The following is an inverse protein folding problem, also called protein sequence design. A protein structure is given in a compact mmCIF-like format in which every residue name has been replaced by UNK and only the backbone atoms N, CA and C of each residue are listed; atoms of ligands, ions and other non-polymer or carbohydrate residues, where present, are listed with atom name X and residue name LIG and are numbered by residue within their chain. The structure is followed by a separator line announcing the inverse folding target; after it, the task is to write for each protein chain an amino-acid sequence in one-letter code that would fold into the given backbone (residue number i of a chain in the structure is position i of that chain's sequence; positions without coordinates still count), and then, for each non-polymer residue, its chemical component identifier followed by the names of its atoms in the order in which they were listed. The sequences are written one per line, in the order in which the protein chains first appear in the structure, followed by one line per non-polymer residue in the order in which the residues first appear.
data_IF_249048589653
#
_entry.id   IF_249048589653
#
_cell.length_a   1.000
_cell.length_b   1.000
_cell.length_c   1.000
_cell.angle_alpha   90.00
_cell.angle_beta   90.00
_cell.angle_gamma   90.00
#
_symmetry.space_group_name_H-M   'P 1'
#
loop_
_entity.id
_entity.type
_entity.pdbx_description
1 polymer ?
#
# COMPACT_ATOMS: atom_id res chain seq x y z
N UNK A 1 -7.67 2.55 -12.27
CA UNK A 1 -8.29 3.91 -12.87
C UNK A 1 -9.43 3.65 -12.48
N UNK A 2 -10.06 5.00 -12.21
CA UNK A 2 -11.94 5.24 -12.08
C UNK A 2 -11.82 6.45 -12.64
N UNK A 3 -13.15 6.85 -13.22
CA UNK A 3 -13.33 7.80 -14.02
C UNK A 3 -14.61 7.67 -13.81
N UNK A 4 -15.32 9.20 -13.55
CA UNK A 4 -16.64 9.44 -13.70
C UNK A 4 -16.53 10.70 -14.22
N UNK A 5 -17.89 11.24 -15.08
CA UNK A 5 -17.86 11.92 -15.46
C UNK A 5 -19.17 13.23 -14.95
N UNK A 6 -18.53 14.21 -14.98
CA UNK A 6 -19.44 15.49 -13.95
C UNK A 6 -20.30 15.84 -14.73
N UNK A 7 -19.90 16.15 -15.83
CA UNK A 7 -20.95 16.81 -16.69
C UNK A 7 -20.88 16.38 -18.62
N UNK A 8 -21.75 16.58 -19.26
CA UNK A 8 -21.48 16.62 -20.83
C UNK A 8 -22.79 16.96 -21.08
N UNK A 9 -22.42 17.50 -22.76
CA UNK A 9 -23.08 18.63 -22.91
C UNK A 9 -23.10 18.08 -24.49
N UNK A 10 -24.14 17.75 -25.66
CA UNK A 10 -23.97 18.02 -26.78
C UNK A 10 -24.53 18.56 -27.50
N UNK A 11 -24.77 19.11 -28.92
CA UNK A 11 -25.34 20.10 -30.04
C UNK A 11 -24.97 20.29 -31.14
N UNK A 12 -25.80 20.13 -32.21
CA UNK A 12 -26.04 19.71 -33.10
C UNK A 12 -25.67 21.50 -33.73
N UNK A 13 -24.86 22.06 -34.78
CA UNK A 13 -24.91 22.91 -35.46
C UNK A 13 -24.92 22.80 -36.90
N UNK A 14 -25.86 22.33 -38.04
CA UNK A 14 -25.75 22.15 -38.89
C UNK A 14 -25.73 20.55 -39.01
N UNK A 15 -24.36 19.96 -39.99
CA UNK A 15 -23.97 19.01 -40.17
C UNK A 15 -22.88 18.85 -39.17
N UNK A 16 -22.63 19.46 -38.01
CA UNK A 16 -22.00 19.36 -36.97
C UNK A 16 -22.21 18.92 -35.85
N UNK A 17 -21.64 18.08 -35.39
CA UNK A 17 -21.94 17.81 -33.92
C UNK A 17 -20.54 18.19 -32.86
N UNK A 18 -21.22 18.83 -31.77
CA UNK A 18 -20.19 19.52 -30.81
C UNK A 18 -20.39 18.76 -29.63
N UNK A 19 -19.13 18.19 -28.92
CA UNK A 19 -19.46 17.85 -27.31
C UNK A 19 -18.46 18.53 -26.44
N UNK A 20 -19.24 18.95 -25.23
CA UNK A 20 -18.24 19.06 -23.82
C UNK A 20 -18.47 17.98 -23.18
N UNK A 21 -17.14 17.63 -22.61
CA UNK A 21 -17.58 17.42 -20.78
C UNK A 21 -16.59 17.42 -20.10
N UNK A 22 -16.63 17.10 -18.94
CA UNK A 22 -16.39 17.37 -18.06
C UNK A 22 -16.47 15.95 -16.91
N UNK A 23 -14.91 15.39 -16.36
CA UNK A 23 -15.28 14.71 -15.53
C UNK A 23 -13.80 14.53 -14.95
N UNK A 24 -14.08 13.73 -13.93
CA UNK A 24 -12.73 13.48 -12.34
C UNK A 24 -12.29 12.13 -13.08
N UNK A 25 -10.98 12.25 -12.54
CA UNK A 25 -10.21 11.04 -13.26
C UNK A 25 -9.58 10.16 -11.98
N UNK A 26 -9.32 9.08 -10.95
CA UNK A 26 -8.28 8.91 -9.83
C UNK A 26 -7.84 7.75 -10.79
N UNK A 27 -6.15 7.72 -10.85
CA UNK A 27 -5.18 6.81 -10.77
C UNK A 27 -4.76 6.37 -9.75
N UNK A 28 -4.83 4.94 -9.24
CA UNK A 28 -4.08 4.61 -8.26
C UNK A 28 -3.28 3.14 -8.54
N UNK A 29 -2.23 3.00 -8.47
CA UNK A 29 -1.21 2.63 -8.86
C UNK A 29 -0.27 2.04 -7.50
N UNK A 30 0.07 0.50 -7.14
CA UNK A 30 0.71 0.40 -6.17
C UNK A 30 1.46 -0.18 -6.54
N UNK A 31 2.87 0.21 -6.34
CA UNK A 31 4.36 -0.87 -6.59
C UNK A 31 4.53 -1.65 -5.30
N UNK A 32 4.36 -2.89 -5.68
CA UNK A 32 5.11 -4.30 -4.23
C UNK A 32 6.00 -4.79 -4.45
N UNK A 33 6.91 -5.02 -3.42
CA UNK A 33 8.46 -5.27 -3.89
C UNK A 33 7.83 -6.54 -3.54
N UNK A 34 8.70 -8.05 -4.45
CA UNK A 34 9.09 -9.49 -4.41
C UNK A 34 8.80 -9.86 -3.01
N UNK A 35 9.40 -9.26 -2.13
CA UNK A 35 9.81 -9.42 -0.78
C UNK A 35 8.59 -9.82 -0.33
N UNK A 36 7.26 -8.41 -0.33
CA UNK A 36 6.16 -8.56 0.37
C UNK A 36 5.71 -9.83 -0.03
N UNK A 37 5.61 -10.51 -1.36
CA UNK A 37 4.90 -11.82 -1.89
C UNK A 37 5.36 -13.12 -1.09
N UNK A 38 6.46 -12.81 -1.02
CA UNK A 38 7.42 -13.80 -0.61
C UNK A 38 7.09 -14.02 1.07
N UNK A 39 7.25 -12.60 1.58
CA UNK A 39 6.53 -12.59 2.88
C UNK A 39 5.47 -13.01 3.45
N UNK A 40 4.19 -12.53 2.49
CA UNK A 40 2.97 -13.32 2.78
C UNK A 40 2.38 -14.74 2.39
N UNK A 41 3.67 -15.33 1.39
CA UNK A 41 3.08 -16.68 1.12
C UNK A 41 3.74 -17.41 2.35
N UNK A 42 5.15 -16.91 3.04
CA UNK A 42 5.37 -18.01 4.42
C UNK A 42 4.60 -17.43 5.29
N UNK A 43 4.23 -16.40 5.46
CA UNK A 43 3.01 -16.34 6.88
C UNK A 43 1.69 -17.51 6.65
N UNK A 44 1.37 -17.90 5.18
CA UNK A 44 0.57 -18.22 4.79
C UNK A 44 0.68 -19.94 4.91
N UNK A 45 1.65 -20.03 4.88
CA UNK A 45 2.31 -21.38 4.00
C UNK A 45 2.64 -22.43 5.93
N UNK A 46 3.15 -21.41 6.74
CA UNK A 46 4.00 -22.03 8.52
C UNK A 46 3.67 -21.34 9.22
N UNK A 47 2.63 -21.33 10.23
CA UNK A 47 2.72 -21.13 11.58
C UNK A 47 3.98 -20.55 11.71
N UNK A 48 4.78 -21.29 12.00
CA UNK A 48 5.84 -21.55 12.68
C UNK A 48 7.33 -20.59 12.20
N UNK A 49 7.19 -20.29 11.00
CA UNK A 49 7.85 -19.42 10.40
C UNK A 49 8.12 -18.17 10.78
N UNK A 50 7.59 -17.63 11.63
CA UNK A 50 7.48 -15.99 12.20
C UNK A 50 8.47 -16.13 13.42
N UNK A 51 8.56 -17.44 13.55
CA UNK A 51 9.07 -17.08 15.31
C UNK A 51 11.00 -16.93 15.17
N UNK A 52 11.23 -17.61 13.97
CA UNK A 52 12.96 -17.34 13.34
C UNK A 52 13.07 -16.95 11.94
N UNK A 53 12.11 -15.24 12.13
CA UNK A 53 11.95 -14.57 10.76
C UNK A 53 13.26 -13.50 10.83
N UNK A 54 13.30 -13.17 9.83
CA UNK A 54 14.03 -11.69 9.12
C UNK A 54 13.73 -10.89 7.76
N UNK A 55 12.49 -10.25 7.88
CA UNK A 55 12.01 -9.64 6.75
C UNK A 55 11.86 -8.53 6.89
N UNK A 56 12.51 -8.07 5.64
CA UNK A 56 12.82 -6.83 5.14
C UNK A 56 11.87 -6.99 3.35
N UNK A 57 10.47 -6.11 4.44
CA UNK A 57 9.18 -5.61 2.84
C UNK A 57 9.43 -4.17 2.96
N UNK A 58 10.39 -3.36 3.00
CA UNK A 58 10.50 -2.03 2.41
C UNK A 58 10.56 -1.93 1.10
N UNK A 59 10.41 -0.80 0.76
CA UNK A 59 10.39 -0.41 -1.05
C UNK A 59 8.71 -0.21 -1.17
N UNK A 60 7.55 -0.82 -0.86
CA UNK A 60 6.19 -0.65 -1.29
C UNK A 60 5.71 1.11 -1.21
N UNK A 61 5.27 0.98 -2.13
CA UNK A 61 4.83 2.50 -2.90
C UNK A 61 3.50 2.54 -3.44
N UNK A 62 2.32 3.26 -3.03
CA UNK A 62 0.91 3.66 -2.68
C UNK A 62 1.39 4.67 -3.65
N UNK A 63 0.77 4.88 -4.99
CA UNK A 63 0.36 6.74 -5.64
C UNK A 63 -0.99 6.65 -6.10
N UNK A 64 -1.51 7.79 -5.30
CA UNK A 64 -3.00 8.41 -6.19
C UNK A 64 -2.86 9.33 -6.83
N UNK A 65 -3.41 9.70 -8.23
CA UNK A 65 -3.40 11.13 -8.65
C UNK A 65 -4.99 11.21 -8.79
N UNK A 66 -5.27 12.46 -8.85
CA UNK A 66 -6.53 12.99 -9.08
C UNK A 66 -6.27 14.26 -10.05
N UNK A 67 -7.26 14.03 -10.64
CA UNK A 67 -7.45 15.25 -12.27
C UNK A 67 -8.86 15.33 -12.60
N UNK A 68 -8.85 16.38 -13.09
CA UNK A 68 -10.20 16.44 -13.70
C UNK A 68 -9.44 16.95 -15.33
N UNK A 69 -10.81 15.89 -15.77
CA UNK A 69 -10.67 16.16 -17.39
C UNK A 69 -11.59 16.57 -17.69
N UNK A 70 -11.40 17.66 -19.27
CA UNK A 70 -11.87 18.66 -19.76
C UNK A 70 -11.99 18.09 -20.98
N UNK A 71 -13.16 18.06 -21.78
CA UNK A 71 -12.76 17.40 -23.69
C UNK A 71 -13.58 18.16 -24.40
N UNK A 72 -13.23 18.90 -25.02
CA UNK A 72 -13.80 19.63 -26.71
C UNK A 72 -13.79 18.25 -27.49
N UNK A 73 -15.08 18.14 -28.16
CA UNK A 73 -15.30 16.66 -29.30
C UNK A 73 -15.82 17.77 -30.35
N UNK A 74 -15.53 17.40 -31.46
CA UNK A 74 -15.67 17.95 -33.16
C UNK A 74 -16.47 16.81 -33.85
N UNK A 75 -17.56 16.30 -34.22
CA UNK A 75 -18.01 15.35 -35.39
C UNK A 75 -18.47 15.94 -37.20
N UNK A 76 -17.76 15.61 -37.62
CA UNK A 76 -18.95 16.13 -39.01
C UNK A 76 -19.41 15.22 -39.79
N UNK A 77 -20.26 15.12 -39.96
CA UNK A 77 -21.45 13.88 -41.12
C UNK A 77 -20.63 14.62 -42.34
N UNK A 78 -20.35 13.68 -43.32
CA UNK A 78 -19.38 14.43 -44.88
C UNK A 78 -20.41 13.74 -45.83
N UNK A 79 -20.69 12.72 -45.39
CA UNK A 79 -22.31 11.37 -46.40
C UNK A 79 -22.94 10.86 -45.29
N UNK A 80 -24.04 9.91 -45.88
CA UNK A 80 -25.02 9.41 -45.33
C UNK A 80 -24.26 8.05 -44.69
N UNK A 81 -23.28 7.86 -45.22
CA UNK A 81 -22.38 6.52 -44.88
C UNK A 81 -20.87 6.63 -43.55
N UNK A 82 -20.71 8.26 -43.82
CA UNK A 82 -19.21 8.47 -42.92
C UNK A 82 -19.33 10.01 -42.22
N UNK A 83 -19.08 9.97 -40.90
CA UNK A 83 -19.18 10.89 -40.19
C UNK A 83 -17.59 10.69 -39.83
N UNK A 84 -16.46 11.91 -39.87
CA UNK A 84 -15.43 11.87 -39.15
C UNK A 84 -15.40 12.97 -38.00
N UNK A 85 -14.76 12.67 -36.74
CA UNK A 85 -14.83 13.85 -36.00
C UNK A 85 -13.17 13.55 -34.83
N UNK A 86 -12.74 14.97 -34.38
CA UNK A 86 -11.99 14.61 -33.47
C UNK A 86 -12.45 15.28 -31.91
N UNK A 87 -11.44 14.92 -30.80
CA UNK A 87 -11.62 15.47 -29.45
C UNK A 87 -10.52 15.64 -29.29
N UNK A 88 -10.31 16.98 -28.51
CA UNK A 88 -9.40 17.01 -27.71
C UNK A 88 -9.72 17.37 -26.16
N UNK A 89 -8.71 16.71 -25.47
CA UNK A 89 -8.78 16.18 -23.99
C UNK A 89 -7.48 17.69 -22.86
N UNK A 90 -7.92 17.72 -22.31
CA UNK A 90 -7.05 18.62 -20.99
C UNK A 90 -7.31 18.24 -20.03
N UNK A 91 -6.29 17.67 -19.46
CA UNK A 91 -5.98 16.97 -18.07
C UNK A 91 -5.56 18.04 -16.96
N UNK A 92 -6.63 18.74 -15.71
CA UNK A 92 -5.79 19.18 -15.20
C UNK A 92 -5.76 18.66 -13.51
N UNK A 93 -4.16 18.16 -12.73
CA UNK A 93 -4.30 18.01 -12.21
C UNK A 93 -4.70 18.94 -10.90
N UNK A 94 -5.37 18.10 -9.83
CA UNK A 94 -5.63 18.93 -8.70
C UNK A 94 -5.32 18.04 -7.54
N UNK A 95 -4.88 16.52 -7.42
CA UNK A 95 -4.33 16.61 -6.15
C UNK A 95 -3.45 15.05 -6.46
N UNK A 96 -2.08 14.80 -5.87
CA UNK A 96 -1.19 13.66 -5.52
C UNK A 96 -1.05 13.77 -4.55
N UNK A 97 -1.14 12.00 -4.02
CA UNK A 97 -0.71 11.77 -2.73
C UNK A 97 0.11 10.37 -3.16
N UNK A 98 1.01 10.51 -2.69
CA UNK A 98 2.55 9.20 -2.60
C UNK A 98 2.60 9.09 -0.86
N UNK A 99 2.03 7.48 -0.95
CA UNK A 99 2.82 6.82 0.20
C UNK A 99 4.38 5.80 0.21
N UNK A 100 5.22 5.91 0.67
CA UNK A 100 6.16 4.86 0.54
C UNK A 100 6.66 4.38 1.85
N UNK A 101 6.88 3.43 2.06
CA UNK A 101 6.73 2.16 3.12
C UNK A 101 8.63 2.13 2.43
N UNK A 102 9.05 2.93 3.47
CA UNK A 102 10.84 3.15 3.35
C UNK A 102 11.75 2.01 4.26
N UNK A 103 11.11 1.53 5.03
CA UNK A 103 11.55 0.70 6.23
C UNK A 103 10.56 -0.31 7.06
N UNK A 104 10.35 -0.71 6.73
CA UNK A 104 9.32 -2.46 6.69
C UNK A 104 10.21 -3.38 7.49
N UNK A 105 10.44 -3.72 8.22
CA UNK A 105 12.00 -4.86 8.54
C UNK A 105 11.15 -5.42 10.09
N UNK A 106 10.87 -6.88 9.78
CA UNK A 106 10.29 -7.81 11.17
C UNK A 106 11.88 -8.79 11.35
N UNK A 107 11.92 -8.42 12.65
CA UNK A 107 12.90 -9.62 13.05
C UNK A 107 12.49 -10.23 14.15
N UNK A 108 12.24 -11.66 14.42
CA UNK A 108 12.03 -12.34 15.59
C UNK A 108 12.52 -13.46 15.56
N UNK A 109 13.17 -14.07 16.83
CA UNK A 109 14.05 -14.96 17.44
C UNK A 109 13.10 -15.83 18.57
N UNK A 110 11.90 -16.65 18.46
CA UNK A 110 11.43 -16.78 19.72
C UNK A 110 11.40 -18.16 19.67
N UNK A 111 10.96 -18.94 20.92
CA UNK A 111 11.34 -20.18 21.11
C UNK A 111 10.04 -20.96 20.27
N UNK A 112 10.34 -22.27 20.08
CA UNK A 112 9.22 -23.24 19.60
C UNK A 112 8.18 -23.27 21.01
N UNK A 113 7.10 -23.68 20.45
CA UNK A 113 6.36 -24.68 21.14
C UNK A 113 6.77 -25.90 21.73
N UNK A 114 7.60 -26.40 21.48
CA UNK A 114 8.34 -27.66 21.84
C UNK A 114 9.17 -27.44 22.70
N UNK A 115 10.04 -26.34 22.45
CA UNK A 115 11.23 -26.01 23.65
C UNK A 115 10.14 -25.20 24.82
N UNK A 116 9.26 -24.31 24.46
CA UNK A 116 8.30 -23.69 25.64
C UNK A 116 7.89 -25.34 26.57
N UNK A 117 7.20 -26.27 25.87
CA UNK A 117 6.84 -27.41 27.10
C UNK A 117 7.31 -28.23 27.76
N UNK A 118 8.87 -28.59 26.98
CA UNK A 118 10.10 -28.69 27.79
C UNK A 118 10.55 -28.00 28.87
N UNK A 119 10.67 -27.03 28.54
CA UNK A 119 10.95 -25.93 29.92
C UNK A 119 10.10 -25.99 30.64
N UNK A 120 8.97 -25.69 30.60
CA UNK A 120 7.74 -25.56 31.85
C UNK A 120 7.58 -27.02 32.59
N UNK A 121 8.16 -28.24 31.67
CA UNK A 121 8.16 -29.43 32.40
C UNK A 121 8.99 -29.81 33.45
N UNK A 122 7.89 -29.88 34.67
CA UNK A 122 8.80 -29.70 35.87
C UNK A 122 9.35 -31.73 36.15
N UNK A 123 9.28 -32.65 35.32
CA UNK A 123 9.32 -33.61 35.00
C UNK A 123 10.71 -33.67 34.74
N UNK A 124 10.85 -33.07 33.43
CA UNK A 124 12.36 -32.60 32.60
C UNK A 124 13.10 -32.08 33.64
N UNK A 125 13.07 -31.38 34.22
CA UNK A 125 14.31 -30.83 35.22
C UNK A 125 14.41 -31.50 36.37
N UNK A 126 13.35 -32.19 37.20
CA UNK A 126 13.84 -33.28 37.72
C UNK A 126 14.31 -34.58 37.67
N UNK A 127 13.85 -35.22 36.49
CA UNK A 127 14.98 -36.21 35.88
C UNK A 127 16.39 -36.04 35.57
N UNK A 128 16.98 -34.60 35.75
CA UNK A 128 18.60 -34.48 35.37
C UNK A 128 18.71 -34.16 36.69
N UNK A 129 20.36 -34.97 36.32
CA UNK A 129 21.35 -34.28 37.52
C UNK A 129 21.79 -33.44 37.56
N UNK A 130 21.96 -32.70 38.57
CA UNK A 130 22.57 -31.30 39.01
C UNK A 130 23.70 -30.86 37.91
N UNK A 131 24.66 -31.07 37.84
CA UNK A 131 24.99 -30.77 37.14
C UNK A 131 24.91 -30.65 35.27
N UNK A 132 24.19 -31.48 35.01
CA UNK A 132 23.13 -31.44 33.87
C UNK A 132 21.91 -30.44 33.75
N UNK A 133 21.54 -30.23 34.69
CA UNK A 133 20.60 -28.85 35.26
C UNK A 133 20.84 -27.77 35.11
N UNK A 134 21.86 -27.80 35.91
CA UNK A 134 23.08 -26.33 35.34
C UNK A 134 23.64 -26.36 34.23
N UNK A 135 23.69 -27.03 33.83
CA UNK A 135 23.86 -26.63 32.36
C UNK A 135 23.17 -26.58 31.23
N UNK A 136 21.94 -26.96 31.23
CA UNK A 136 20.58 -26.74 30.75
C UNK A 136 20.18 -25.76 31.08
N UNK A 137 20.39 -24.81 32.50
CA UNK A 137 19.41 -23.88 32.57
C UNK A 137 20.32 -22.66 32.04
N UNK A 138 21.85 -22.92 32.31
CA UNK A 138 22.83 -22.09 31.91
C UNK A 138 23.12 -21.74 30.03
N UNK A 139 22.42 -22.90 29.18
CA UNK A 139 22.21 -22.79 27.87
C UNK A 139 20.97 -21.99 28.04
N UNK A 140 19.69 -22.26 28.41
CA UNK A 140 18.51 -21.89 28.30
C UNK A 140 18.83 -20.15 28.97
N UNK A 141 19.82 -19.39 29.58
CA UNK A 141 19.70 -18.58 29.81
C UNK A 141 20.63 -17.57 28.23
N UNK A 142 21.40 -18.13 27.95
CA UNK A 142 21.91 -17.66 26.83
C UNK A 142 20.80 -17.78 25.88
N UNK A 143 20.24 -18.30 25.58
CA UNK A 143 19.08 -18.65 24.68
C UNK A 143 18.12 -17.15 24.95
N UNK A 144 17.69 -17.20 26.38
CA UNK A 144 16.90 -15.90 26.68
C UNK A 144 17.57 -15.04 26.49
N UNK A 145 19.01 -14.70 26.30
CA UNK A 145 18.85 -13.18 26.16
C UNK A 145 19.42 -12.72 24.93
N UNK A 146 19.22 -13.70 23.78
CA UNK A 146 18.81 -13.82 22.01
C UNK A 146 17.78 -13.38 22.00
N UNK A 147 16.33 -14.28 22.73
CA UNK A 147 15.18 -13.80 21.88
C UNK A 147 15.03 -12.63 22.11
N UNK A 148 14.17 -12.37 20.63
CA UNK A 148 13.92 -10.88 20.79
C UNK A 148 12.44 -11.15 19.36
N UNK A 149 11.99 -9.92 19.73
CA UNK A 149 10.80 -9.76 18.00
C UNK A 149 10.73 -8.20 18.05
N UNK A 150 11.16 -7.79 16.87
CA UNK A 150 11.39 -6.59 16.43
C UNK A 150 10.40 -6.48 15.24
N UNK A 151 10.10 -5.22 15.26
CA UNK A 151 9.02 -4.21 14.07
C UNK A 151 9.54 -3.10 14.37
N UNK A 152 10.79 -2.53 12.80
CA UNK A 152 10.43 -1.25 12.38
C UNK A 152 9.57 -1.10 11.57
N UNK A 153 9.20 0.32 11.62
CA UNK A 153 8.12 0.63 10.58
C UNK A 153 8.32 2.11 10.24
N UNK A 154 8.88 2.18 9.09
CA UNK A 154 8.98 4.10 8.29
C UNK A 154 8.29 4.25 7.40
N UNK A 155 7.36 5.10 7.12
CA UNK A 155 7.09 5.62 6.35
C UNK A 155 6.94 6.87 6.02
N UNK A 156 6.89 6.99 4.79
CA UNK A 156 7.03 8.80 3.94
C UNK A 156 5.57 9.12 3.28
N UNK A 157 4.64 9.82 3.41
CA UNK A 157 3.12 10.54 3.07
C UNK A 157 4.04 11.74 2.17
N UNK A 158 3.55 11.84 1.00
CA UNK A 158 3.84 13.29 0.36
C UNK A 158 2.73 13.44 -0.10
N UNK A 159 1.67 14.71 -0.08
CA UNK A 159 0.77 15.45 -0.82
C UNK A 159 0.81 16.36 -1.54
N UNK A 160 0.20 16.88 -2.74
CA UNK A 160 0.23 17.79 -3.34
C UNK A 160 -0.93 17.98 -3.74
N UNK A 161 -1.54 19.33 -3.54
CA UNK A 161 -2.71 19.83 -4.19
C UNK A 161 -2.78 20.71 -4.40
N UNK A 162 -3.43 21.12 -5.58
CA UNK A 162 -3.57 22.25 -6.64
C UNK A 162 -5.23 22.99 -6.48
N UNK A 163 -5.16 24.11 -6.32
CA UNK A 163 -5.94 24.61 -6.66
C UNK A 163 -7.52 24.83 -5.56
N UNK A 164 -7.62 24.00 -4.15
CA UNK A 164 -8.00 24.32 -3.22
C UNK A 164 -7.54 24.77 -1.99
N UNK A 165 -7.50 26.15 -2.36
CA UNK A 165 -6.68 27.24 -0.99
C UNK A 165 -8.25 27.29 -0.30
N UNK A 166 -8.64 26.60 1.07
CA UNK A 166 -9.56 26.92 1.47
C UNK A 166 -9.19 27.83 2.09
N UNK A 167 -9.54 29.31 2.02
CA UNK A 167 -9.43 30.33 2.60
C UNK A 167 -10.43 30.17 3.69
N UNK A 168 -10.13 30.19 4.80
CA UNK A 168 -10.42 30.52 6.29
C UNK A 168 -11.00 31.92 6.75
N UNK A 169 -11.66 32.45 5.92
CA UNK A 169 -12.41 33.34 6.36
C UNK A 169 -12.40 33.43 8.34
N UNK A 170 -11.31 33.91 8.71
CA UNK A 170 -11.00 34.22 10.36
C UNK A 170 -12.57 35.12 10.12
N UNK A 171 -13.64 34.72 10.80
CA UNK A 171 -14.64 35.50 11.20
C UNK A 171 -14.59 36.43 12.41
N UNK A 172 -14.59 37.88 12.37
CA UNK A 172 -13.92 38.40 13.10
C UNK A 172 -15.12 38.97 13.91
N UNK A 173 -15.45 38.64 14.91
CA UNK A 173 -16.39 39.20 15.89
C UNK A 173 -16.16 41.00 15.83
#
# INVERSE_FOLDING_TARGET
NFSTEILSAGWYKGKNFWSFNIGLRTDIGANLTKSMFTFLNEMETVEENWRNSNYDISGQQLNINAYTEIGLGLSRQINSRLTVGARVKALLGIGNMELKLKNVAMSANLPSDAEIAKWSDENYWSGLSQQEAIKQATELKAKFDNYHANLNVGAELKSSFKGLELQEEEGKD
#
